data_IF_697005835556
#
_entry.id   IF_697005835556
#
_cell.length_a   1.000
_cell.length_b   1.000
_cell.length_c   1.000
_cell.angle_alpha   90.00
_cell.angle_beta   90.00
_cell.angle_gamma   90.00
#
_symmetry.space_group_name_H-M   'P 1'
#
loop_
_entity.id
_entity.type
_entity.pdbx_description
1 polymer ?
#
# COMPACT_ATOMS: atom_id res chain seq x y z
N UNK A 1 -11.52 0.65 -6.81
CA UNK A 1 -11.90 2.12 -6.46
C UNK A 1 -11.43 2.31 -5.04
N UNK A 2 -11.43 2.10 -4.04
CA UNK A 2 -11.20 2.32 -2.70
C UNK A 2 -9.82 1.40 -2.15
N UNK A 3 -9.86 0.11 -2.77
CA UNK A 3 -8.51 -0.58 -2.39
C UNK A 3 -7.77 -0.06 -3.12
N UNK A 4 -7.70 0.22 -4.72
CA UNK A 4 -6.87 1.48 -5.09
C UNK A 4 -5.89 2.62 -5.02
N UNK A 5 -7.54 3.33 -4.11
CA UNK A 5 -6.75 4.59 -3.80
C UNK A 5 -6.31 4.70 -2.56
N UNK A 6 -6.50 3.35 -2.00
CA UNK A 6 -5.92 3.10 -0.27
C UNK A 6 -4.17 2.74 -0.63
N UNK A 7 -4.06 2.04 -1.51
CA UNK A 7 -2.73 1.72 -1.93
C UNK A 7 -1.58 2.86 -2.54
N UNK A 8 -2.23 3.75 -3.58
CA UNK A 8 -1.55 4.69 -3.80
C UNK A 8 -1.39 5.55 -2.92
N UNK A 9 -1.86 5.61 -1.42
CA UNK A 9 -1.76 6.73 -0.27
C UNK A 9 -0.40 5.43 0.16
N UNK A 10 -0.40 4.64 0.07
CA UNK A 10 1.17 3.81 0.28
C UNK A 10 2.31 4.21 -0.52
N UNK A 11 1.54 4.38 -1.67
CA UNK A 11 2.82 4.17 -2.48
C UNK A 11 3.71 5.70 -2.52
N UNK A 12 2.70 6.80 -1.97
CA UNK A 12 3.05 8.24 -2.12
C UNK A 12 4.17 8.86 -1.01
N UNK A 13 4.30 7.64 0.16
CA UNK A 13 4.98 8.03 1.63
C UNK A 13 6.12 7.05 1.61
N UNK A 14 7.07 7.27 2.21
CA UNK A 14 8.03 6.12 2.88
C UNK A 14 7.76 5.92 3.78
N UNK A 15 7.01 6.32 5.15
CA UNK A 15 6.41 6.31 5.95
C UNK A 15 5.06 5.35 6.53
N UNK A 16 5.02 4.68 7.39
CA UNK A 16 3.85 3.38 6.95
C UNK A 16 1.93 4.33 7.26
N UNK A 17 1.37 4.39 6.38
CA UNK A 17 0.19 4.39 6.82
C UNK A 17 -1.04 3.86 6.95
N UNK A 18 -1.67 4.77 8.11
CA UNK A 18 -2.90 3.92 8.48
C UNK A 18 -3.99 4.00 7.73
N UNK A 19 -4.25 2.85 7.66
CA UNK A 19 -5.78 2.55 6.47
C UNK A 19 -6.39 1.58 7.24
N UNK A 20 -7.91 1.75 7.28
CA UNK A 20 -9.11 1.12 7.59
C UNK A 20 -8.77 0.09 7.38
N UNK A 21 -8.80 -1.08 8.92
CA UNK A 21 -8.60 -2.10 9.24
C UNK A 21 -9.11 -3.62 7.69
N UNK A 22 -10.41 -3.13 6.77
CA UNK A 22 -10.55 -4.02 6.07
C UNK A 22 -9.77 -3.73 4.49
N UNK A 23 -8.85 -2.27 4.85
CA UNK A 23 -8.22 -2.13 3.11
C UNK A 23 -7.41 -2.87 3.08
N UNK A 24 -6.53 -2.90 4.72
CA UNK A 24 -5.36 -3.02 4.94
C UNK A 24 -4.95 -5.02 4.84
N UNK A 25 -5.98 -4.96 5.42
CA UNK A 25 -6.27 -6.80 5.22
C UNK A 25 -6.65 -7.28 3.95
N UNK A 26 -6.90 -6.62 2.99
CA UNK A 26 -7.05 -6.43 1.27
C UNK A 26 -5.97 -7.28 0.85
N UNK A 27 -5.10 -5.41 0.89
CA UNK A 27 -3.93 -5.57 0.53
C UNK A 27 -2.90 -6.25 0.95
N UNK A 28 -2.87 -6.60 2.10
CA UNK A 28 -1.96 -7.74 2.79
C UNK A 28 -1.99 -9.35 2.25
N UNK A 29 -3.69 -9.76 1.81
CA UNK A 29 -3.75 -10.66 1.63
C UNK A 29 -3.48 -11.07 0.20
N UNK A 30 -3.12 -9.49 -0.76
CA UNK A 30 -2.76 -9.90 -1.77
C UNK A 30 -1.29 -9.14 -2.39
N UNK A 31 -0.43 -9.44 -1.11
CA UNK A 31 1.13 -9.31 -0.58
C UNK A 31 1.33 -8.46 -1.30
N UNK A 32 0.96 -7.31 -1.54
CA UNK A 32 0.95 -5.62 -1.99
C UNK A 32 1.18 -5.08 -0.69
N UNK A 33 1.20 -5.35 0.34
CA UNK A 33 1.69 -4.76 1.92
C UNK A 33 2.03 -5.53 3.13
N UNK A 34 2.42 -4.90 3.87
CA UNK A 34 2.75 -5.56 5.03
C UNK A 34 2.49 -4.20 6.31
N UNK A 35 1.39 -5.04 6.51
CA UNK A 35 1.15 -4.53 8.37
C UNK A 35 1.96 -4.82 9.73
N UNK A 36 1.90 -3.88 10.23
CA UNK A 36 2.49 -2.99 11.65
C UNK A 36 1.68 -3.19 12.53
N UNK A 37 1.82 -2.94 13.38
CA UNK A 37 1.51 -2.81 14.84
C UNK A 37 -0.19 -1.56 14.47
N UNK A 38 -1.07 -2.26 14.84
CA UNK A 38 -2.87 -1.51 14.49
C UNK A 38 -2.89 -1.66 12.62
N UNK A 39 -3.04 -0.68 12.51
CA UNK A 39 -3.72 -0.35 10.94
C UNK A 39 -2.43 0.14 10.11
N UNK A 40 -1.48 0.83 10.99
CA UNK A 40 -0.61 1.04 9.85
C UNK A 40 0.00 -0.19 8.59
N UNK A 41 0.25 0.61 7.44
CA UNK A 41 0.81 -0.52 6.16
C UNK A 41 2.12 0.66 5.53
N UNK A 42 2.68 -1.08 5.14
CA UNK A 42 4.17 -0.47 4.38
C UNK A 42 3.75 -0.70 2.81
N UNK A 43 3.93 -0.79 1.81
CA UNK A 43 4.72 -1.21 1.25
C UNK A 43 5.23 -2.78 1.19
N UNK A 44 5.22 -3.88 0.26
CA UNK A 44 5.43 -5.33 1.28
C UNK A 44 7.20 -5.61 0.40
N UNK A 45 7.43 -4.73 -0.41
CA UNK A 45 8.78 -4.72 -0.95
C UNK A 45 8.95 -3.70 -1.92
N UNK A 46 10.05 -3.18 -2.41
CA UNK A 46 10.40 -1.77 -3.49
C UNK A 46 10.09 -2.35 -4.31
N UNK A 47 10.61 -3.70 -5.68
CA UNK A 47 10.02 -4.19 -6.58
C UNK A 47 8.79 -3.64 -6.72
N UNK A 48 7.39 -4.10 -5.72
CA UNK A 48 6.06 -3.71 -6.20
C UNK A 48 5.53 -2.16 -5.72
N UNK A 49 6.63 -1.75 -4.67
CA UNK A 49 6.53 -0.01 -4.77
C UNK A 49 6.92 0.72 -6.03
N UNK A 50 8.23 0.33 -6.61
CA UNK A 50 8.49 1.15 -7.89
C UNK A 50 7.44 0.80 -8.60
N UNK A 51 6.69 -0.78 -9.14
CA UNK A 51 6.22 -0.90 -10.33
C UNK A 51 5.25 -0.60 -10.16
N UNK A 52 3.71 -0.32 -9.26
CA UNK A 52 3.26 -0.01 -8.92
C UNK A 52 3.04 1.83 -8.75
N UNK A 53 4.13 2.21 -8.39
CA UNK A 53 4.32 3.72 -8.43
C UNK A 53 4.50 3.90 -10.05
N UNK A 54 5.47 3.36 -11.27
CA UNK A 54 5.25 4.08 -12.42
C UNK A 54 3.55 4.02 -12.87
N UNK A 55 3.17 2.62 -12.51
CA UNK A 55 1.89 2.17 -13.25
C UNK A 55 0.41 3.41 -12.84
N UNK A 56 0.97 4.10 -11.75
CA UNK A 56 -0.21 4.49 -10.95
C UNK A 56 -0.02 6.03 -11.45
N UNK A 57 1.22 6.76 -11.43
CA UNK A 57 1.90 8.13 -11.02
C UNK A 57 2.98 8.59 -12.58
N UNK A 58 2.95 7.62 -13.43
CA UNK A 58 3.00 7.55 -14.95
C UNK A 58 4.59 8.28 -15.08
N UNK A 59 5.72 7.38 -14.48
CA UNK A 59 6.89 7.87 -14.82
C UNK A 59 7.31 6.97 -15.51
#
# INVERSE_FOLDING_TARGET
>A
PELKTAFEQVLRTVAPVELEQVLAFKLKSMGLVVQLEGNLVLPSCDLYRRYFYSVFFGI
#
